data_IF_989620613503
#
_entry.id   IF_989620613503
#
_cell.length_a   1.000
_cell.length_b   1.000
_cell.length_c   1.000
_cell.angle_alpha   90.00
_cell.angle_beta   90.00
_cell.angle_gamma   90.00
#
_symmetry.space_group_name_H-M   'P 1'
#
loop_
_entity.id
_entity.type
_entity.pdbx_description
1 polymer ?
#
# COMPACT_ATOMS: atom_id res chain seq x y z
N UNK A 1 12.03 6.38 35.61
CA UNK A 1 10.78 5.98 34.47
C UNK A 1 10.23 5.80 33.42
N UNK A 2 11.24 6.53 32.14
CA UNK A 2 11.02 6.55 30.77
C UNK A 2 12.01 5.23 30.31
N UNK A 3 12.84 4.92 30.52
CA UNK A 3 13.35 3.79 30.27
C UNK A 3 12.47 2.53 30.68
N UNK A 4 11.99 1.99 31.53
CA UNK A 4 10.72 1.45 31.82
C UNK A 4 9.83 1.48 30.61
N UNK A 5 8.74 3.19 30.95
CA UNK A 5 7.74 2.76 30.11
C UNK A 5 8.36 2.40 28.40
N UNK A 6 9.77 2.37 27.77
CA UNK A 6 9.64 2.36 26.42
C UNK A 6 9.84 0.54 26.54
N UNK A 7 10.80 0.04 27.22
CA UNK A 7 10.34 -1.67 27.54
C UNK A 7 9.02 -1.72 27.32
N UNK A 8 8.02 -1.49 28.36
CA UNK A 8 6.96 -1.98 28.45
C UNK A 8 6.42 -1.85 26.91
N UNK A 9 6.45 -0.35 26.11
CA UNK A 9 5.78 -0.75 24.91
C UNK A 9 6.37 -1.26 23.87
N UNK A 10 7.35 -1.51 23.83
CA UNK A 10 8.04 -2.63 22.84
C UNK A 10 7.95 -4.30 23.34
N UNK A 11 7.69 -4.54 24.57
CA UNK A 11 6.73 -5.87 24.62
C UNK A 11 5.49 -5.50 24.01
N UNK A 12 4.79 -4.69 24.69
CA UNK A 12 2.95 -4.60 24.10
C UNK A 12 2.73 -4.86 23.04
N UNK A 13 4.26 -3.98 21.79
CA UNK A 13 4.37 -3.91 20.51
C UNK A 13 4.43 -5.73 20.36
N UNK A 14 5.81 -6.62 20.35
CA UNK A 14 5.97 -7.66 20.13
C UNK A 14 4.75 -8.69 20.46
N UNK A 15 4.14 -8.41 21.93
CA UNK A 15 2.78 -9.16 21.72
C UNK A 15 1.88 -9.19 20.87
N UNK A 16 1.82 -7.70 20.71
CA UNK A 16 0.62 -7.78 19.43
C UNK A 16 1.40 -8.60 18.04
N UNK A 17 2.35 -8.13 17.73
CA UNK A 17 2.41 -8.93 16.65
C UNK A 17 2.94 -10.46 16.41
N UNK A 18 3.07 -10.87 17.55
CA UNK A 18 3.00 -12.48 18.11
C UNK A 18 1.79 -13.03 17.88
N UNK A 19 0.44 -12.17 18.71
CA UNK A 19 -1.11 -12.02 18.26
C UNK A 19 -1.64 -12.25 17.01
N UNK A 20 -1.28 -10.89 15.84
CA UNK A 20 -1.45 -10.77 14.95
C UNK A 20 -1.14 -12.08 13.81
N UNK A 21 0.20 -12.68 13.92
CA UNK A 21 0.46 -13.81 13.58
C UNK A 21 0.08 -15.38 13.99
N UNK A 22 -0.29 -15.28 15.02
CA UNK A 22 -0.98 -16.36 15.95
C UNK A 22 -2.47 -16.45 15.31
N UNK A 23 -2.75 -15.72 15.09
CA UNK A 23 -4.32 -15.41 14.95
C UNK A 23 -4.41 -15.33 13.05
N UNK A 24 -3.42 -14.88 12.37
CA UNK A 24 -3.32 -14.93 11.07
C UNK A 24 -3.35 -16.58 10.59
N UNK A 25 -2.40 -17.61 11.40
CA UNK A 25 -2.29 -18.58 10.89
C UNK A 25 -3.52 -19.61 11.30
N UNK A 26 -4.29 -19.27 12.73
CA UNK A 26 -5.56 -19.82 13.03
C UNK A 26 -6.91 -19.12 12.17
N UNK A 27 -7.12 -18.65 11.41
CA UNK A 27 -8.09 -17.93 10.39
C UNK A 27 -7.53 -18.18 9.15
N UNK A 28 -6.31 -18.55 8.43
CA UNK A 28 -6.36 -18.82 7.07
C UNK A 28 -7.46 -20.03 6.83
N UNK A 29 -7.91 -20.36 5.98
CA UNK A 29 -8.39 -21.53 5.48
C UNK A 29 -7.89 -21.91 4.47
N UNK A 30 -7.59 -22.68 4.32
CA UNK A 30 -7.42 -23.86 2.99
C UNK A 30 -7.84 -23.53 1.41
N UNK A 31 -8.82 -22.97 1.02
CA UNK A 31 -9.56 -22.79 -0.05
C UNK A 31 -9.32 -21.35 0.18
N UNK A 32 -9.63 -20.62 -1.26
CA UNK A 32 -10.09 -19.51 -1.62
C UNK A 32 -12.09 -18.94 -1.90
N UNK A 33 -12.26 -17.84 -2.05
CA UNK A 33 -13.32 -17.27 -2.28
C UNK A 33 -13.50 -17.04 -4.03
N UNK A 34 -14.12 -17.93 -4.16
CA UNK A 34 -14.16 -17.57 -6.13
C UNK A 34 -14.72 -16.40 -6.49
N UNK A 35 -14.36 -15.64 -6.37
CA UNK A 35 -14.59 -14.08 -6.60
C UNK A 35 -13.30 -13.53 -6.49
N UNK A 36 -12.96 -12.23 -7.24
CA UNK A 36 -11.82 -11.04 -7.48
C UNK A 36 -11.00 -11.45 -8.22
N UNK A 37 -9.21 -10.87 -8.62
CA UNK A 37 -8.36 -10.87 -8.97
C UNK A 37 -7.22 -11.83 -9.06
N UNK A 38 -7.70 -12.96 -8.13
CA UNK A 38 -6.82 -13.64 -7.41
C UNK A 38 -6.37 -15.04 -8.04
N UNK A 39 -7.27 -15.39 -9.01
CA UNK A 39 -6.68 -16.11 -10.24
C UNK A 39 -5.81 -15.79 -11.43
N UNK A 40 -6.48 -14.44 -11.75
CA UNK A 40 -4.98 -13.85 -12.72
C UNK A 40 -3.49 -13.67 -12.21
N UNK A 41 -3.72 -13.29 -10.54
CA UNK A 41 -2.63 -12.91 -10.46
C UNK A 41 -1.39 -14.87 -10.00
N UNK A 42 -2.05 -15.43 -9.65
CA UNK A 42 -1.73 -16.83 -9.70
C UNK A 42 -0.69 -17.35 -11.36
N UNK A 43 -2.07 -16.81 -11.88
CA UNK A 43 -1.62 -17.40 -13.46
C UNK A 43 -0.68 -16.65 -13.84
N UNK A 44 -0.69 -15.24 -13.64
CA UNK A 44 0.88 -14.41 -13.84
C UNK A 44 1.64 -14.87 -13.60
N UNK A 45 1.87 -15.43 -12.02
CA UNK A 45 2.89 -15.92 -11.17
C UNK A 45 3.58 -17.49 -12.00
N UNK A 46 2.51 -17.89 -12.40
CA UNK A 46 2.42 -19.02 -12.58
C UNK A 46 3.40 -19.13 -14.39
N UNK A 47 3.11 -18.05 -15.04
CA UNK A 47 3.51 -17.89 -16.62
C UNK A 47 4.89 -17.59 -16.14
N UNK A 48 5.54 -16.52 -15.12
CA UNK A 48 6.74 -16.47 -14.70
C UNK A 48 7.91 -17.87 -14.63
N UNK A 49 7.05 -19.10 -14.34
CA UNK A 49 7.93 -20.25 -13.96
C UNK A 49 8.09 -21.26 -15.22
N UNK A 50 6.98 -21.11 -16.31
CA UNK A 50 7.03 -21.45 -17.73
C UNK A 50 7.09 -21.02 -18.52
N UNK A 51 7.68 -19.18 -18.33
CA UNK A 51 8.49 -18.40 -19.40
C UNK A 51 7.12 -18.19 -20.70
N UNK A 52 5.69 -18.35 -20.39
CA UNK A 52 4.64 -18.40 -21.05
C UNK A 52 3.77 -16.97 -20.77
N UNK A 53 4.66 -15.85 -20.73
CA UNK A 53 3.87 -14.59 -20.04
C UNK A 53 3.19 -14.15 -21.29
N UNK A 54 3.91 -13.98 -22.46
CA UNK A 54 2.67 -13.45 -23.64
C UNK A 54 1.83 -14.34 -24.05
N UNK A 55 1.71 -15.63 -24.13
CA UNK A 55 0.47 -16.58 -23.71
C UNK A 55 -0.39 -16.19 -23.46
N UNK A 56 -0.39 -16.23 -21.93
CA UNK A 56 -1.20 -15.59 -20.87
C UNK A 56 -1.40 -14.23 -21.14
N UNK A 57 -0.95 -12.91 -21.98
CA UNK A 57 -1.34 -11.77 -21.73
C UNK A 57 -2.19 -12.13 -23.53
N UNK A 58 -2.22 -12.91 -24.21
CA UNK A 58 -2.75 -12.89 -26.02
C UNK A 58 -4.38 -13.85 -25.37
N UNK A 59 -3.93 -14.45 -24.57
CA UNK A 59 -5.58 -15.46 -24.01
C UNK A 59 -6.32 -14.59 -22.89
N UNK A 60 -5.42 -13.37 -22.36
CA UNK A 60 -6.27 -12.86 -21.55
C UNK A 60 -7.39 -11.59 -22.64
N UNK A 61 -6.39 -11.18 -23.59
CA UNK A 61 -7.30 -10.15 -24.77
C UNK A 61 -7.99 -10.38 -25.30
N UNK A 62 -7.88 -11.95 -25.88
CA UNK A 62 -8.85 -12.55 -26.46
C UNK A 62 -10.17 -12.48 -25.51
N UNK A 63 -10.02 -13.16 -24.55
CA UNK A 63 -10.96 -13.55 -23.55
C UNK A 63 -11.85 -12.05 -23.26
N UNK A 64 -11.13 -11.14 -23.11
CA UNK A 64 -11.98 -9.68 -23.11
C UNK A 64 -12.74 -9.38 -24.16
N UNK A 65 -11.64 -9.18 -25.16
CA UNK A 65 -12.30 -9.26 -26.64
C UNK A 65 -13.97 -9.70 -27.36
N UNK A 66 -13.79 -10.97 -26.47
CA UNK A 66 -15.24 -12.00 -26.63
C UNK A 66 -16.58 -11.83 -25.00
N UNK A 67 -15.84 -10.92 -24.61
CA UNK A 67 -16.59 -10.28 -22.91
C UNK A 67 -17.30 -9.72 -23.08
N UNK A 68 -18.77 -10.26 -22.64
CA UNK A 68 -19.84 -9.30 -22.74
C UNK A 68 -19.99 -7.72 -21.94
N UNK A 69 -18.40 -7.61 -21.09
CA UNK A 69 -18.34 -6.68 -19.77
C UNK A 69 -16.66 -6.54 -19.79
N UNK A 70 -16.51 -6.23 -21.09
CA UNK A 70 -15.21 -5.40 -21.74
C UNK A 70 -14.24 -4.73 -20.51
N UNK A 71 -15.47 -4.03 -19.45
CA UNK A 71 -14.90 -3.19 -18.67
C UNK A 71 -14.36 -3.19 -17.54
N UNK A 72 -14.22 -4.46 -16.85
CA UNK A 72 -14.44 -4.94 -15.48
C UNK A 72 -12.93 -5.78 -15.16
N UNK A 73 -11.97 -6.08 -16.41
CA UNK A 73 -10.78 -6.65 -15.84
C UNK A 73 -9.88 -6.22 -16.81
N UNK A 74 -8.41 -5.31 -16.25
CA UNK A 74 -7.42 -5.17 -17.11
C UNK A 74 -7.01 -6.73 -17.79
N UNK A 75 -5.83 -6.57 -18.84
CA UNK A 75 -5.33 -8.00 -19.39
C UNK A 75 -4.64 -8.09 -18.59
N UNK A 76 -3.63 -7.56 -18.07
CA UNK A 76 -3.01 -8.16 -16.66
C UNK A 76 -2.70 -7.34 -15.76
N UNK A 77 -2.79 -7.72 -14.52
CA UNK A 77 -2.40 -6.50 -13.60
C UNK A 77 -0.76 -6.47 -13.54
N UNK A 78 -0.37 -5.84 -12.94
CA UNK A 78 1.20 -5.16 -12.72
C UNK A 78 1.94 -6.22 -11.88
N UNK A 79 2.84 -6.89 -12.35
CA UNK A 79 4.22 -7.92 -12.02
C UNK A 79 4.27 -7.79 -10.65
N UNK A 80 4.16 -6.84 -9.75
CA UNK A 80 5.11 -6.94 -8.26
C UNK A 80 4.43 -7.78 -7.68
N UNK A 81 2.92 -8.18 -7.67
CA UNK A 81 2.54 -9.14 -6.68
C UNK A 81 2.34 -10.37 -6.88
N UNK A 82 2.41 -10.75 -8.65
CA UNK A 82 2.77 -12.16 -9.21
C UNK A 82 4.10 -12.44 -8.91
N UNK A 83 5.20 -11.35 -9.19
CA UNK A 83 6.60 -11.82 -8.65
C UNK A 83 6.49 -12.04 -6.95
N UNK A 84 6.11 -11.55 -6.15
CA UNK A 84 6.06 -11.89 -5.01
C UNK A 84 5.68 -13.45 -4.12
N UNK A 85 4.27 -13.71 -5.42
CA UNK A 85 3.60 -15.15 -5.08
C UNK A 85 4.67 -16.18 -5.71
N UNK A 86 5.92 -15.75 -7.18
CA UNK A 86 6.20 -16.79 -7.70
C UNK A 86 7.28 -17.62 -6.91
N UNK A 87 8.07 -17.07 -6.00
CA UNK A 87 8.85 -18.27 -5.25
C UNK A 87 7.93 -19.19 -4.09
N UNK A 88 6.41 -18.36 -3.92
CA UNK A 88 5.91 -19.93 -3.38
C UNK A 88 5.20 -20.58 -5.16
N UNK A 89 5.08 -20.40 -6.09
CA UNK A 89 4.22 -21.41 -7.15
C UNK A 89 5.35 -22.10 -7.23
N UNK A 90 6.76 -21.60 -7.62
CA UNK A 90 7.59 -22.38 -7.84
C UNK A 90 8.41 -23.95 -6.83
N UNK A 91 8.14 -22.96 -5.19
CA UNK A 91 8.06 -24.23 -4.36
C UNK A 91 6.97 -25.55 -3.68
N UNK A 92 5.84 -24.67 -4.16
CA UNK A 92 4.43 -25.65 -3.90
C UNK A 92 3.26 -25.67 -4.64
N UNK A 93 3.70 -25.21 -5.83
CA UNK A 93 2.81 -25.25 -7.26
C UNK A 93 1.90 -24.36 -6.12
N UNK A 94 0.52 -24.60 -7.02
CA UNK A 94 -1.25 -23.93 -6.91
C UNK A 94 -1.23 -24.09 -4.68
N UNK A 95 -1.17 -23.20 -4.02
CA UNK A 95 -0.95 -23.44 -2.72
C UNK A 95 -1.44 -22.19 -2.24
N UNK A 96 -3.11 -22.49 -1.86
CA UNK A 96 -3.62 -21.65 -1.78
C UNK A 96 -2.84 -20.95 0.19
N UNK A 97 -2.92 -21.75 0.61
CA UNK A 97 -2.29 -21.55 2.17
C UNK A 97 -0.89 -20.79 1.94
N UNK A 98 0.12 -21.24 1.24
CA UNK A 98 1.49 -20.78 0.78
C UNK A 98 1.33 -19.15 0.32
N UNK A 99 0.52 -18.81 -0.14
CA UNK A 99 0.47 -17.73 -1.00
C UNK A 99 -0.62 -16.76 0.15
N UNK A 100 -1.54 -17.15 0.87
CA UNK A 100 -1.48 -16.24 1.86
C UNK A 100 -0.88 -15.93 3.04
N UNK A 101 0.09 -16.75 3.09
CA UNK A 101 1.18 -16.64 4.18
C UNK A 101 2.23 -15.48 3.58
N UNK A 102 1.91 -15.03 2.22
CA UNK A 102 2.95 -14.23 1.57
C UNK A 102 1.98 -13.03 2.02
N UNK A 103 0.91 -12.63 2.07
CA UNK A 103 -0.19 -11.80 2.63
C UNK A 103 -0.02 -11.41 4.36
N UNK A 104 0.25 -11.93 5.07
CA UNK A 104 0.57 -12.66 6.49
C UNK A 104 1.81 -11.62 6.66
N UNK A 105 3.30 -12.32 6.47
CA UNK A 105 4.26 -11.70 6.36
C UNK A 105 4.18 -10.28 6.23
N UNK A 106 3.96 -10.12 4.86
CA UNK A 106 3.38 -8.39 4.09
C UNK A 106 2.71 -7.83 5.84
N UNK A 107 1.26 -7.95 6.60
CA UNK A 107 0.97 -7.28 7.14
C UNK A 107 1.58 -7.04 8.35
N UNK A 108 2.83 -8.11 8.74
CA UNK A 108 3.49 -8.07 9.84
C UNK A 108 4.57 -6.97 9.78
N UNK A 109 5.32 -7.15 8.72
CA UNK A 109 6.44 -6.33 7.87
C UNK A 109 5.29 -4.52 7.63
N UNK A 110 4.60 -4.44 7.42
CA UNK A 110 3.36 -3.21 7.53
C UNK A 110 3.57 -2.62 9.18
N UNK A 111 2.97 -3.49 9.74
CA UNK A 111 2.92 -2.75 11.69
C UNK A 111 4.64 -2.98 12.21
N UNK A 112 5.46 -3.18 11.36
CA UNK A 112 7.04 -2.88 11.93
C UNK A 112 6.84 -1.47 11.23
N UNK A 113 7.16 -1.62 9.81
CA UNK A 113 7.15 -0.33 9.59
C UNK A 113 6.60 0.78 9.84
N UNK A 114 5.40 0.91 10.55
CA UNK A 114 4.36 1.51 10.93
C UNK A 114 4.38 2.09 12.28
N UNK A 115 5.50 0.84 13.16
CA UNK A 115 5.67 1.16 14.37
C UNK A 115 6.93 1.74 14.37
N UNK A 116 7.71 1.95 14.07
CA UNK A 116 9.12 2.42 13.48
C UNK A 116 8.89 3.67 12.54
N UNK A 117 8.10 4.03 12.28
CA UNK A 117 7.85 5.49 11.31
C UNK A 117 8.27 6.75 12.39
N UNK A 118 9.19 7.65 11.54
CA UNK A 118 10.16 8.18 12.07
C UNK A 118 9.32 9.37 12.52
N UNK A 119 7.65 9.49 12.38
CA UNK A 119 7.40 10.77 12.41
C UNK A 119 6.55 10.04 13.83
N UNK A 120 6.02 8.58 13.79
CA UNK A 120 5.52 7.99 15.32
C UNK A 120 6.15 7.69 15.95
N UNK A 121 7.34 7.27 15.69
CA UNK A 121 8.33 6.47 16.98
C UNK A 121 8.29 7.85 17.93
N UNK A 122 8.00 9.13 17.66
CA UNK A 122 8.76 9.54 19.39
C UNK A 122 7.51 9.04 20.39
N UNK A 123 8.31 9.32 21.55
CA UNK A 123 7.95 8.85 22.64
C UNK A 123 6.58 9.02 22.94
N UNK A 124 5.91 10.32 22.45
CA UNK A 124 4.42 10.60 22.95
C UNK A 124 3.72 10.25 22.19
N UNK A 125 4.10 9.67 20.99
CA UNK A 125 2.71 8.98 19.77
C UNK A 125 3.20 7.14 20.32
N UNK A 126 4.04 6.88 20.35
CA UNK A 126 3.87 5.15 20.62
C UNK A 126 2.57 4.17 21.04
N UNK A 127 1.95 5.02 22.17
CA UNK A 127 1.02 4.78 22.93
C UNK A 127 -0.26 4.29 21.95
N UNK A 128 -0.16 5.64 21.06
CA UNK A 128 -1.10 5.63 19.92
C UNK A 128 -1.37 4.68 19.02
N UNK A 129 -0.05 4.74 18.38
CA UNK A 129 0.37 3.48 17.36
C UNK A 129 -0.01 2.38 17.81
N UNK A 130 0.19 1.91 18.75
CA UNK A 130 0.13 0.27 19.14
C UNK A 130 -1.43 0.02 19.42
N UNK A 131 -2.12 1.42 19.84
CA UNK A 131 -3.66 1.37 19.56
C UNK A 131 -4.68 1.24 18.39
N UNK A 132 -3.55 2.16 17.41
CA UNK A 132 -3.96 1.79 15.85
C UNK A 132 -4.03 0.60 15.54
N UNK A 133 -2.73 -0.03 16.21
CA UNK A 133 -1.56 -1.69 15.51
C UNK A 133 -3.16 -2.46 16.21
N UNK A 134 -3.09 -2.20 17.38
CA UNK A 134 -4.26 -3.21 18.07
C UNK A 134 -5.70 -3.07 17.72
N UNK A 135 -6.32 -2.02 17.10
CA UNK A 135 -7.50 -1.45 16.32
C UNK A 135 -7.01 -2.40 15.07
N UNK A 136 -6.33 -1.93 14.25
CA UNK A 136 -6.27 -3.22 13.36
C UNK A 136 -6.16 -4.44 13.05
N UNK A 137 -5.67 -5.23 13.97
CA UNK A 137 -5.37 -6.53 14.69
C UNK A 137 -6.92 -7.42 14.49
N UNK A 138 -7.23 -6.60 15.54
CA UNK A 138 -8.93 -6.55 16.03
C UNK A 138 -9.96 -6.06 15.17
N UNK A 139 -9.71 -6.01 13.97
CA UNK A 139 -10.97 -5.55 12.71
C UNK A 139 -10.92 -6.79 11.58
N UNK A 140 -11.89 -7.03 11.61
CA UNK A 140 -12.61 -8.15 10.62
C UNK A 140 -12.26 -7.43 9.06
N UNK A 141 -12.29 -6.38 8.91
CA UNK A 141 -11.77 -6.41 7.98
C UNK A 141 -10.68 -6.51 6.83
N UNK A 142 -9.24 -6.43 7.77
CA UNK A 142 -7.92 -6.64 7.68
C UNK A 142 -7.81 -7.97 7.44
N UNK A 143 -8.66 -9.33 8.26
CA UNK A 143 -8.75 -10.28 8.25
C UNK A 143 -9.50 -10.98 6.86
N UNK A 144 -10.10 -10.24 6.22
CA UNK A 144 -10.85 -11.05 5.16
C UNK A 144 -9.65 -10.59 4.56
N UNK A 145 -9.06 -9.62 4.22
CA UNK A 145 -7.91 -9.72 3.37
C UNK A 145 -6.67 -10.85 3.65
N UNK A 146 -6.48 -10.85 4.86
CA UNK A 146 -5.72 -12.17 5.21
C UNK A 146 -5.83 -13.49 4.66
N UNK A 147 -7.10 -13.69 4.49
CA UNK A 147 -7.33 -14.97 3.64
C UNK A 147 -8.22 -14.78 2.25
N UNK A 148 -7.63 -13.85 1.39
CA UNK A 148 -7.65 -13.39 0.43
C UNK A 148 -6.07 -13.36 -0.65
N UNK A 149 -5.62 -13.76 -1.56
CA UNK A 149 -4.60 -13.54 -2.94
C UNK A 149 -4.84 -12.69 -3.26
N UNK A 150 -4.35 -11.48 -2.74
CA UNK A 150 -4.60 -9.99 -3.40
C UNK A 150 -3.20 -9.22 -2.96
N UNK A 151 -3.73 -7.94 -3.40
CA UNK A 151 -2.15 -7.32 -3.53
C UNK A 151 -2.45 -6.06 -2.24
N UNK A 152 -3.31 -6.23 -1.74
CA UNK A 152 -3.96 -5.11 -1.07
C UNK A 152 -2.57 -5.06 0.62
N UNK A 153 -2.32 -6.13 1.26
CA UNK A 153 -1.59 -6.46 2.09
C UNK A 153 -0.09 -6.16 1.45
N UNK A 154 0.28 -7.09 0.46
CA UNK A 154 1.89 -6.50 0.11
C UNK A 154 1.65 -5.24 -0.05
N UNK A 155 1.05 -4.48 -1.03
CA UNK A 155 0.97 -3.00 -1.12
C UNK A 155 1.53 -2.07 0.11
N UNK A 156 0.04 -2.35 1.04
CA UNK A 156 0.67 -1.99 2.45
C UNK A 156 1.63 -2.17 3.30
N UNK A 157 2.93 -3.20 2.95
CA UNK A 157 4.04 -3.50 3.41
C UNK A 157 4.73 -2.51 2.60
N UNK A 158 4.92 -2.86 1.99
CA UNK A 158 5.73 -1.90 0.14
C UNK A 158 5.93 -0.41 0.86
N UNK A 159 4.70 0.12 0.84
CA UNK A 159 4.01 1.74 1.16
C UNK A 159 4.63 2.03 2.18
N UNK A 160 4.62 1.53 3.83
CA UNK A 160 5.05 2.05 4.48
C UNK A 160 6.57 1.72 4.83
N UNK A 161 7.32 0.58 4.16
CA UNK A 161 8.65 0.28 3.67
C UNK A 161 8.97 1.89 2.89
N UNK A 162 8.36 1.95 1.97
CA UNK A 162 9.08 3.01 1.25
C UNK A 162 8.63 4.38 2.00
N UNK A 163 7.93 5.04 2.71
CA UNK A 163 7.96 5.80 3.77
C UNK A 163 9.16 6.22 4.95
N UNK A 164 9.23 4.94 5.43
CA UNK A 164 10.20 4.74 6.37
C UNK A 164 11.25 5.04 5.68
N UNK A 165 11.91 3.98 4.50
CA UNK A 165 13.42 5.01 3.84
C UNK A 165 13.57 6.00 3.57
N UNK A 166 12.65 6.49 3.34
CA UNK A 166 12.20 8.05 2.45
C UNK A 166 12.64 9.04 3.82
N UNK A 167 12.00 8.44 4.48
CA UNK A 167 11.92 9.59 5.88
C UNK A 167 13.74 9.50 6.39
N UNK A 168 13.81 8.14 6.82
CA UNK A 168 15.39 7.76 7.27
C UNK A 168 16.41 8.59 6.27
N UNK A 169 16.24 8.19 4.81
CA UNK A 169 17.41 8.85 4.00
C UNK A 169 17.27 10.32 4.33
N UNK A 170 16.39 11.01 4.02
CA UNK A 170 16.28 12.51 4.07
C UNK A 170 16.35 13.27 5.57
N UNK A 171 16.30 12.55 6.37
CA UNK A 171 16.38 12.60 7.75
C UNK A 171 17.69 13.02 8.21
N UNK A 172 18.65 12.78 7.16
CA UNK A 172 20.16 12.40 7.78
C UNK A 172 21.00 13.04 6.42
N UNK A 173 20.86 14.58 6.62
CA UNK A 173 21.20 15.40 5.49
C UNK A 173 22.51 15.24 5.51
N UNK A 174 23.20 14.21 5.43
CA UNK A 174 24.93 14.23 5.03
C UNK A 174 24.93 13.25 3.71
N UNK A 175 25.39 13.88 2.61
CA UNK A 175 25.89 13.25 1.42
C UNK A 175 27.20 11.90 1.80
N UNK A 176 27.53 11.27 2.61
CA UNK A 176 28.46 9.92 2.42
C UNK A 176 27.91 9.06 0.70
N UNK A 177 28.74 8.46 0.67
CA UNK A 177 28.90 7.58 -0.36
C UNK A 177 28.10 6.17 -0.38
N UNK A 178 28.44 5.82 1.23
CA UNK A 178 27.80 4.64 1.20
C UNK A 178 26.03 5.06 1.15
N UNK A 179 25.20 6.21 1.29
CA UNK A 179 24.12 6.12 0.88
C UNK A 179 24.05 6.51 -0.89
N UNK A 180 24.99 6.40 -1.86
CA UNK A 180 24.15 6.13 -3.39
C UNK A 180 23.52 4.86 -3.40
N UNK A 181 23.88 3.91 -2.97
CA UNK A 181 23.74 2.68 -3.00
C UNK A 181 22.18 2.31 -2.36
N UNK A 182 21.89 3.48 -1.25
CA UNK A 182 20.65 3.82 -0.67
C UNK A 182 19.66 4.27 -1.67
N UNK A 183 20.06 5.22 -2.33
CA UNK A 183 19.16 5.66 -3.04
C UNK A 183 19.06 5.18 -4.59
N UNK A 184 19.54 4.69 -4.90
CA UNK A 184 19.56 3.44 -5.79
C UNK A 184 18.04 2.82 -5.09
N UNK A 185 18.46 1.92 -4.37
CA UNK A 185 17.62 1.34 -3.45
C UNK A 185 16.19 1.57 -3.45
N UNK A 186 16.22 2.85 -2.95
CA UNK A 186 15.09 3.65 -2.48
C UNK A 186 14.37 4.13 -4.20
N UNK A 187 14.77 3.89 -5.29
CA UNK A 187 14.53 3.88 -6.73
C UNK A 187 13.60 2.68 -6.75
N UNK A 188 14.18 1.10 -6.88
CA UNK A 188 13.77 -0.15 -6.86
C UNK A 188 12.78 -0.09 -6.13
N UNK A 189 12.91 0.42 -4.81
CA UNK A 189 11.27 -0.12 -3.81
C UNK A 189 10.49 0.79 -4.12
N UNK A 190 10.73 2.05 -4.60
CA UNK A 190 9.17 2.51 -5.26
C UNK A 190 8.85 2.37 -6.71
N UNK A 191 9.81 1.78 -7.27
CA UNK A 191 9.53 1.67 -8.77
C UNK A 191 9.03 -0.01 -8.25
N UNK A 192 8.84 -1.06 -7.54
CA UNK A 192 8.51 -2.58 -7.19
C UNK A 192 7.09 -1.92 -6.17
N UNK A 193 7.15 -1.04 -5.57
CA UNK A 193 5.68 -0.56 -4.98
C UNK A 193 4.68 -0.64 -5.72
N UNK A 194 5.28 0.25 -7.06
CA UNK A 194 4.09 0.72 -7.99
C UNK A 194 4.02 -0.50 -9.12
N UNK A 195 4.45 -1.45 -8.97
CA UNK A 195 4.41 -2.38 -9.68
C UNK A 195 3.62 -3.53 -8.55
N UNK A 196 3.30 -3.33 -7.76
CA UNK A 196 1.98 -4.35 -6.83
C UNK A 196 0.91 -3.19 -6.87
N UNK A 197 0.79 -2.08 -6.73
CA UNK A 197 -0.28 -1.39 -7.41
C UNK A 197 0.20 -0.40 -7.79
N UNK A 198 -0.64 0.57 -8.90
CA UNK A 198 -0.27 1.73 -10.02
C UNK A 198 -0.33 2.73 -8.48
N UNK A 199 -1.43 2.88 -7.84
CA UNK A 199 -1.38 3.88 -6.72
C UNK A 199 0.30 4.40 -6.02
N UNK A 200 0.78 3.25 -6.35
CA UNK A 200 2.51 3.25 -5.82
C UNK A 200 3.39 4.28 -6.67
N UNK A 201 2.89 4.93 -8.09
CA UNK A 201 3.11 6.04 -8.92
C UNK A 201 3.45 7.57 -8.04
N UNK A 202 2.59 7.72 -6.86
CA UNK A 202 2.65 8.70 -6.27
C UNK A 202 3.61 8.93 -5.45
N UNK A 203 4.15 8.08 -4.82
CA UNK A 203 5.56 7.59 -4.20
C UNK A 203 6.62 8.81 -5.13
N UNK A 204 6.75 8.89 -6.17
CA UNK A 204 7.56 9.53 -7.11
C UNK A 204 7.40 10.84 -6.73
N UNK A 205 6.02 11.30 -6.99
CA UNK A 205 5.63 12.73 -6.69
C UNK A 205 5.14 13.21 -5.45
N UNK A 206 5.84 12.33 -3.98
CA UNK A 206 5.76 12.97 -2.51
C UNK A 206 7.07 12.73 -2.52
N UNK A 207 8.22 12.02 -3.46
CA UNK A 207 9.70 12.46 -3.13
C UNK A 207 9.90 13.60 -4.11
N UNK A 208 9.39 13.84 -4.71
CA UNK A 208 9.68 15.20 -5.68
C UNK A 208 9.74 16.20 -4.74
N UNK A 209 7.83 16.72 -4.00
CA UNK A 209 8.09 17.57 -2.98
C UNK A 209 8.65 17.86 -1.56
N UNK A 210 9.84 16.44 -1.32
CA UNK A 210 10.29 15.94 -0.47
C UNK A 210 11.08 16.60 -0.68
N UNK A 211 11.99 16.47 -1.58
CA UNK A 211 12.93 17.04 -1.92
C UNK A 211 13.31 18.37 -2.49
N UNK A 212 12.09 18.92 -2.85
CA UNK A 212 11.74 20.30 -3.80
C UNK A 212 11.57 21.30 -1.94
N UNK A 213 11.21 20.77 -0.98
CA UNK A 213 10.68 21.26 0.16
C UNK A 213 12.14 21.50 0.89
N UNK A 214 12.85 20.59 0.85
CA UNK A 214 14.42 20.56 1.54
C UNK A 214 15.35 20.92 0.47
N UNK A 215 15.28 21.98 -0.48
CA UNK A 215 15.85 22.32 -1.46
C UNK A 215 17.43 21.06 -1.28
N UNK A 216 16.96 19.91 -1.84
CA UNK A 216 17.82 18.77 -2.33
C UNK A 216 18.14 18.60 -3.96
N UNK A 217 19.47 19.19 -3.96
CA UNK A 217 19.09 19.74 -5.92
C UNK A 217 20.39 18.75 -6.27
N UNK A 218 21.42 18.37 -5.40
CA UNK A 218 22.21 17.45 -5.79
C UNK A 218 21.99 16.44 -6.80
N UNK A 219 23.50 15.53 -7.38
CA UNK A 219 22.64 14.51 -9.00
C UNK A 219 22.63 13.71 -8.26
N UNK A 220 22.61 13.01 -6.73
CA UNK A 220 22.57 11.78 -6.05
C UNK A 220 20.70 11.66 -5.33
N UNK A 221 19.94 12.73 -5.99
CA UNK A 221 18.84 13.00 -5.57
C UNK A 221 18.47 12.86 -6.34
N UNK A 222 18.52 12.71 -7.43
CA UNK A 222 18.27 11.97 -9.29
C UNK A 222 18.87 10.61 -9.40
N UNK A 223 19.25 9.99 -8.27
CA UNK A 223 19.28 8.65 -8.42
C UNK A 223 18.21 7.47 -8.45
N UNK A 224 17.21 7.97 -6.91
CA UNK A 224 15.74 7.07 -7.71
C UNK A 224 15.25 7.11 -8.66
N UNK A 225 15.24 8.01 -9.57
CA UNK A 225 14.57 8.07 -10.74
C UNK A 225 14.89 7.65 -11.86
N UNK A 226 16.30 7.57 -11.42
CA UNK A 226 17.24 6.97 -12.95
C UNK A 226 17.29 5.58 -12.44
N UNK A 227 17.54 5.07 -11.34
CA UNK A 227 17.31 3.32 -10.88
C UNK A 227 16.03 2.85 -11.68
N UNK A 228 14.98 3.66 -10.77
CA UNK A 228 13.78 3.47 -10.69
C UNK A 228 13.46 3.09 -12.76
N UNK A 229 13.80 4.10 -13.26
CA UNK A 229 14.12 4.09 -14.77
C UNK A 229 14.27 3.19 -15.41
N UNK A 230 15.57 3.39 -15.12
CA UNK A 230 16.93 1.69 -15.70
C UNK A 230 15.81 0.59 -15.59
N UNK A 231 15.34 0.21 -14.55
CA UNK A 231 14.60 -0.88 -13.83
C UNK A 231 13.45 -1.12 -14.65
N UNK A 232 12.65 0.08 -14.95
CA UNK A 232 11.69 0.03 -15.68
C UNK A 232 11.51 -0.42 -17.14
N UNK A 233 12.79 0.34 -17.54
CA UNK A 233 12.88 -0.49 -18.98
C UNK A 233 13.41 -1.73 -19.40
N UNK A 234 14.15 -2.43 -18.27
CA UNK A 234 14.57 -3.82 -18.30
C UNK A 234 13.00 -4.85 -18.06
N UNK A 235 12.30 -4.18 -17.15
CA UNK A 235 10.42 -4.87 -17.11
C UNK A 235 10.19 -4.77 -17.82
N UNK A 236 10.02 -3.84 -18.67
CA UNK A 236 9.19 -3.41 -20.22
C UNK A 236 9.46 -4.54 -21.07
N UNK A 237 11.56 -4.98 -21.38
CA UNK A 237 11.72 -6.11 -21.96
C UNK A 237 11.26 -7.36 -21.34
N UNK A 238 10.82 -7.46 -20.27
CA UNK A 238 10.63 -9.43 -19.95
C UNK A 238 8.74 -9.84 -19.77
N UNK A 239 8.49 -8.49 -19.03
CA UNK A 239 6.69 -8.47 -18.61
C UNK A 239 5.79 -8.04 -19.75
N UNK A 240 4.92 -8.41 -20.56
CA UNK A 240 3.91 -8.20 -21.56
C UNK A 240 3.31 -6.86 -20.50
N UNK A 241 2.74 -5.53 -20.63
CA UNK A 241 1.97 -4.59 -20.41
C UNK A 241 0.20 -4.67 -20.64
N UNK A 242 -0.49 -4.84 -19.84
CA UNK A 242 -1.80 -5.00 -19.82
C UNK A 242 -2.86 -4.17 -18.83
N UNK A 243 -1.89 -3.32 -18.41
CA UNK A 243 -2.54 -2.32 -17.46
C UNK A 243 -3.09 -1.06 -17.95
N UNK A 244 -2.88 -0.22 -18.97
CA UNK A 244 -2.58 1.33 -19.52
C UNK A 244 -4.03 1.16 -19.98
N UNK A 245 -5.31 0.28 -20.70
CA UNK A 245 -6.16 0.31 -21.00
C UNK A 245 -6.78 0.50 -19.66
N UNK A 246 -6.89 0.22 -18.72
CA UNK A 246 -7.46 0.40 -17.91
C UNK A 246 -7.77 1.71 -16.92
N UNK A 247 -6.78 2.46 -17.68
CA UNK A 247 -7.03 4.19 -17.75
C UNK A 247 -8.63 4.47 -18.71
N UNK A 248 -8.36 4.19 -19.74
CA UNK A 248 -10.21 4.49 -20.37
C UNK A 248 -11.14 4.51 -19.70
N UNK A 249 -11.42 3.84 -18.82
CA UNK A 249 -12.31 4.09 -18.06
C UNK A 249 -12.32 5.43 -17.34
N UNK A 250 -11.81 6.10 -17.36
CA UNK A 250 -11.76 7.96 -16.58
C UNK A 250 -12.46 8.34 -17.29
N UNK A 251 -12.80 8.44 -18.55
CA UNK A 251 -13.25 9.41 -20.10
C UNK A 251 -14.83 8.75 -19.22
N UNK A 252 -15.39 7.55 -18.76
CA UNK A 252 -16.88 7.28 -18.42
C UNK A 252 -17.12 7.79 -16.96
N UNK A 253 -16.26 8.33 -16.05
CA UNK A 253 -16.60 9.02 -15.22
C UNK A 253 -17.50 10.15 -15.06
N UNK A 254 -18.89 9.87 -14.04
CA UNK A 254 -20.32 10.71 -14.26
C UNK A 254 -19.80 11.82 -13.00
N UNK A 255 -20.50 12.86 -12.83
CA UNK A 255 -20.10 13.28 -11.57
C UNK A 255 -21.28 12.61 -10.43
N UNK A 256 -22.30 11.70 -11.04
CA UNK A 256 -22.67 10.79 -9.84
C UNK A 256 -21.94 9.97 -9.30
N UNK A 257 -20.77 9.29 -9.93
CA UNK A 257 -19.84 8.59 -9.78
C UNK A 257 -18.40 9.31 -8.54
N UNK A 258 -18.32 10.44 -8.94
CA UNK A 258 -17.68 11.32 -7.83
C UNK A 258 -18.74 11.49 -6.69
N UNK A 259 -19.66 12.21 -6.63
CA UNK A 259 -20.64 11.88 -5.88
C UNK A 259 -20.26 11.30 -4.87
N UNK A 260 -20.59 9.81 -5.61
CA UNK A 260 -20.81 8.32 -4.79
C UNK A 260 -19.47 8.11 -4.37
N UNK A 261 -18.41 8.52 -4.78
CA UNK A 261 -17.07 8.18 -4.33
C UNK A 261 -16.69 8.97 -2.80
N UNK A 262 -17.41 10.14 -3.13
CA UNK A 262 -17.06 11.21 -2.21
C UNK A 262 -17.69 11.09 -0.98
N UNK A 263 -19.09 10.46 -0.88
CA UNK A 263 -19.95 10.38 0.11
C UNK A 263 -19.42 8.76 0.96
N UNK A 264 -18.73 7.76 0.05
CA UNK A 264 -18.61 6.55 0.40
C UNK A 264 -17.11 6.88 1.17
N UNK A 265 -15.89 7.63 0.61
CA UNK A 265 -14.88 8.30 1.35
C UNK A 265 -15.28 8.79 3.19
N UNK A 266 -16.41 9.77 2.98
CA UNK A 266 -16.79 9.85 4.23
C UNK A 266 -17.39 8.88 5.19
N UNK A 267 -17.77 7.94 4.63
CA UNK A 267 -18.82 7.05 5.76
C UNK A 267 -17.98 6.15 5.95
N UNK A 268 -16.61 5.11 5.51
CA UNK A 268 -15.79 4.21 5.65
C UNK A 268 -15.11 4.53 6.80
N UNK A 269 -14.70 5.69 7.62
CA UNK A 269 -14.17 5.41 8.66
C UNK A 269 -14.74 4.49 9.91
N UNK A 270 -16.13 4.95 9.64
CA UNK A 270 -17.21 4.42 10.81
C UNK A 270 -17.44 3.14 9.99
N UNK A 271 -17.52 2.48 9.47
CA UNK A 271 -17.52 1.49 7.99
C UNK A 271 -16.44 0.52 8.78
N UNK A 272 -15.75 1.15 8.66
CA UNK A 272 -14.25 -0.23 8.81
C UNK A 272 -14.47 -0.29 10.62
N UNK A 273 -14.39 0.97 11.18
CA UNK A 273 -14.37 0.78 13.02
C UNK A 273 -15.68 -0.45 13.20
N UNK A 274 -17.41 -0.12 12.39
CA UNK A 274 -18.07 -1.04 12.82
C UNK A 274 -18.65 0.43 13.91
N UNK A 275 -18.17 1.54 13.50
CA UNK A 275 -19.08 2.60 14.63
C UNK A 275 -20.25 2.67 14.32
N UNK A 276 -21.26 2.91 14.73
CA UNK A 276 -22.53 3.21 14.02
C UNK A 276 -23.59 5.01 13.83
N UNK A 277 -22.67 5.70 14.47
CA UNK A 277 -22.36 7.00 14.31
C UNK A 277 -22.22 7.89 12.90
N UNK A 278 -23.02 8.57 12.31
CA UNK A 278 -22.38 9.38 11.45
C UNK A 278 -21.53 10.58 11.89
N UNK A 279 -21.93 11.16 13.06
CA UNK A 279 -20.92 12.30 14.20
C UNK A 279 -19.36 11.71 13.99
N UNK A 280 -19.48 10.35 14.47
CA UNK A 280 -18.05 9.88 14.43
C UNK A 280 -17.31 9.78 13.07
N UNK A 281 -17.87 9.85 11.96
CA UNK A 281 -16.76 9.97 10.55
C UNK A 281 -17.17 11.63 10.69
N UNK A 282 -17.59 12.56 10.96
CA UNK A 282 -17.15 13.95 11.04
C UNK A 282 -16.15 14.37 12.16
N UNK A 283 -16.45 13.83 13.33
CA UNK A 283 -15.10 13.93 14.25
C UNK A 283 -13.67 13.34 13.75
N UNK A 284 -14.15 12.10 12.95
CA UNK A 284 -12.57 11.52 12.25
C UNK A 284 -11.98 12.56 11.41
N UNK A 285 -12.70 12.94 10.37
CA UNK A 285 -12.15 13.75 9.36
C UNK A 285 -11.89 15.23 9.65
N UNK A 286 -12.63 15.66 10.39
CA UNK A 286 -11.91 16.95 11.59
C UNK A 286 -10.60 17.13 11.72
N UNK A 287 -10.16 15.92 12.49
CA UNK A 287 -9.31 15.82 13.21
C UNK A 287 -7.85 15.06 11.85
N UNK A 288 -8.43 14.42 10.98
CA UNK A 288 -7.73 13.82 9.94
C UNK A 288 -7.63 15.54 9.20
N UNK A 289 -7.83 16.35 8.79
CA UNK A 289 -7.97 17.67 8.12
C UNK A 289 -7.12 18.31 8.61
N UNK A 290 -7.19 18.75 10.13
CA UNK A 290 -6.52 19.68 10.80
C UNK A 290 -5.13 18.93 10.95
N UNK A 291 -5.05 17.59 11.33
CA UNK A 291 -3.32 16.77 10.90
C UNK A 291 -2.91 16.77 9.72
N UNK A 292 -3.49 16.99 8.96
CA UNK A 292 -3.24 16.97 7.59
C UNK A 292 -2.35 18.82 7.42
N UNK A 293 -3.15 19.69 7.66
CA UNK A 293 -2.98 20.84 7.78
C UNK A 293 -1.82 21.18 8.95
N UNK A 294 -1.43 20.73 9.95
CA UNK A 294 -0.20 20.78 10.61
C UNK A 294 0.81 20.08 9.77
N UNK A 295 0.68 19.34 9.29
CA UNK A 295 1.93 18.61 8.35
C UNK A 295 2.01 18.87 6.79
N UNK A 296 0.57 19.64 6.12
CA UNK A 296 1.05 20.11 5.03
C UNK A 296 2.13 21.69 4.90
N UNK A 297 1.70 22.32 6.59
CA UNK A 297 3.13 23.58 6.66
C UNK A 297 4.57 22.99 6.97
N UNK A 298 4.48 21.79 7.16
CA UNK A 298 5.80 21.16 7.17
C UNK A 298 5.62 19.79 5.73
N UNK A 299 4.99 19.79 5.16
CA UNK A 299 4.99 18.81 3.48
C UNK A 299 5.53 18.06 3.96
N UNK A 300 5.08 16.65 4.10
CA UNK A 300 5.15 15.21 4.65
C UNK A 300 5.12 14.46 3.39
N UNK A 301 5.97 13.67 3.01
CA UNK A 301 6.17 12.29 1.76
C UNK A 301 4.45 11.84 1.62
N UNK A 302 3.91 11.63 3.24
CA UNK A 302 2.44 11.21 3.92
C UNK A 302 1.36 11.89 3.25
N UNK A 303 1.59 13.08 3.14
CA UNK A 303 0.34 13.98 3.22
C UNK A 303 0.21 14.48 1.56
N UNK A 304 1.39 14.34 0.90
CA UNK A 304 1.34 14.48 -0.65
C UNK A 304 0.42 13.42 -1.24
N UNK A 305 1.49 12.12 -0.64
CA UNK A 305 0.84 11.06 -0.90
C UNK A 305 -0.78 10.66 -0.84
N UNK A 306 -0.86 11.08 0.32
CA UNK A 306 -2.32 11.37 0.90
C UNK A 306 -3.87 11.25 -0.27
N UNK A 307 -3.00 13.15 -0.26
CA UNK A 307 -3.97 14.01 -0.77
C UNK A 307 -4.02 13.32 -2.42
N UNK A 308 -3.01 13.01 -2.84
CA UNK A 308 -2.56 12.69 -4.42
C UNK A 308 -3.59 11.19 -4.41
N UNK A 309 -3.70 10.30 -3.73
CA UNK A 309 -3.87 8.92 -3.65
C UNK A 309 -5.75 9.10 -3.62
N UNK A 310 -6.27 10.12 -2.29
CA UNK A 310 -7.91 10.30 -2.42
C UNK A 310 -8.34 11.41 -3.58
N UNK A 311 -7.46 12.13 -4.36
CA UNK A 311 -7.77 12.55 -5.41
C UNK A 311 -7.72 11.83 -6.62
N UNK A 312 -7.14 10.75 -6.71
CA UNK A 312 -7.54 9.81 -7.61
C UNK A 312 -8.63 9.43 -7.91
N UNK A 313 -8.78 8.25 -6.31
CA UNK A 313 -10.16 7.52 -6.04
C UNK A 313 -11.51 7.84 -5.81
N UNK A 314 -11.50 9.52 -6.11
CA UNK A 314 -12.52 10.49 -6.05
C UNK A 314 -12.52 10.33 -7.15
N UNK A 315 -12.02 10.45 -8.08
CA UNK A 315 -12.40 10.10 -9.92
C UNK A 315 -12.31 8.33 -10.31
N UNK A 316 -12.11 7.73 -9.40
CA UNK A 316 -12.31 6.26 -9.75
C UNK A 316 -12.96 5.55 -10.10
N UNK A 317 -13.35 4.92 -11.28
CA UNK A 317 -14.68 3.86 -11.60
C UNK A 317 -15.32 3.02 -10.73
N UNK A 318 -14.61 2.12 -9.92
CA UNK A 318 -14.64 1.39 -9.62
C UNK A 318 -14.97 1.28 -7.99
N UNK A 319 -15.46 0.74 -7.15
CA UNK A 319 -15.56 0.58 -5.89
C UNK A 319 -13.94 0.80 -5.21
N UNK A 320 -13.98 1.93 -4.45
CA UNK A 320 -13.03 2.09 -3.90
C UNK A 320 -12.43 1.48 -2.40
N UNK A 321 -13.59 0.37 -2.20
CA UNK A 321 -13.06 0.27 -0.08
C UNK A 321 -11.82 -0.29 0.14
N UNK A 322 -11.23 -1.32 -1.18
CA UNK A 322 -10.18 -2.25 -0.77
C UNK A 322 -9.03 -1.28 -1.02
N UNK A 323 -8.87 -0.34 -1.57
CA UNK A 323 -7.73 0.99 -1.21
C UNK A 323 -7.71 1.47 0.19
N UNK A 324 -8.20 1.13 1.11
CA UNK A 324 -8.78 1.71 2.54
C UNK A 324 -8.26 1.01 3.32
N UNK A 325 -7.74 -0.08 3.15
CA UNK A 325 -6.16 -1.41 3.71
C UNK A 325 -5.25 -0.59 4.16
N UNK A 326 -5.00 0.17 2.53
CA UNK A 326 -3.40 0.81 2.59
C UNK A 326 -3.68 2.48 3.21
N UNK A 327 -4.85 3.67 2.81
CA UNK A 327 -5.28 4.85 3.70
C UNK A 327 -5.25 4.81 4.73
N UNK A 328 -6.09 3.92 5.25
CA UNK A 328 -6.61 3.83 6.60
C UNK A 328 -6.04 4.26 7.87
N UNK A 329 -4.70 3.52 7.72
CA UNK A 329 -3.32 3.53 8.46
C UNK A 329 -2.73 5.46 8.28
N UNK A 330 -2.79 5.60 7.56
CA UNK A 330 -2.53 6.66 7.02
C UNK A 330 -3.06 7.88 7.42
N UNK A 331 -4.70 7.86 7.34
CA UNK A 331 -5.18 8.72 7.97
C UNK A 331 -5.38 8.82 9.48
N UNK A 332 -5.28 7.67 9.96
CA UNK A 332 -5.11 7.85 11.47
C UNK A 332 -3.89 8.37 11.68
N UNK A 333 -2.62 8.38 11.29
CA UNK A 333 -1.52 8.81 12.24
C UNK A 333 -1.34 10.49 12.14
N UNK A 334 -3.14 11.44 10.49
CA UNK A 334 -2.97 12.38 10.60
C UNK A 334 -4.02 12.90 11.47
N UNK A 335 -5.01 11.79 11.53
CA UNK A 335 -6.26 12.04 12.75
C UNK A 335 -5.77 12.01 14.22
N UNK A 336 -4.34 11.53 14.74
CA UNK A 336 -3.48 11.74 16.17
C UNK A 336 -3.16 12.55 15.94
N UNK A 337 -2.54 13.32 14.92
CA UNK A 337 -1.81 14.64 14.97
C UNK A 337 -3.07 15.53 15.34
N UNK A 338 -4.14 15.49 15.01
CA UNK A 338 -5.04 16.56 14.93
C UNK A 338 -5.99 16.66 16.13
N UNK A 339 -6.07 15.39 16.45
CA UNK A 339 -6.44 15.20 18.06
C UNK A 339 -5.84 16.01 19.06
N UNK A 340 -4.98 15.83 18.65
CA UNK A 340 -3.01 16.53 19.95
C UNK A 340 -2.64 17.94 20.06
N UNK A 341 -3.06 18.13 18.85
CA UNK A 341 -3.50 19.82 18.81
C UNK A 341 -4.54 20.37 19.62
#
# INVERSE_FOLDING_TARGET
MQFLKKHITELCFMLLLCGTLWGAVQLIVSGHIFNGDFALYIRQAQSIQYGDMQQVFSDMQEMITHSTYQRYSPILYPWGYPLLLFPCVALFGINYFAFKIVGVICLVGAFIFLYYHPILSKERFRMSVLLVLALLTGNIFYWGYVNSVSSELPFFCFLMFSFWTMNKLYALKEQTEKRTILYIGLGILLFFTAQIRTEGYFLFISLIVLQWKNRLLGWRFFLPYASALCIWFVFTLVFPSGYTEHFEHFKVVTLTNLLHNIQTFYEYPAQILYIPFSLFNLFFWVNCLLGLYISSRKLTAESVYLVSTIMLLICWPYDVIRYWLSLFPLCFIFFIQGFRF
#
